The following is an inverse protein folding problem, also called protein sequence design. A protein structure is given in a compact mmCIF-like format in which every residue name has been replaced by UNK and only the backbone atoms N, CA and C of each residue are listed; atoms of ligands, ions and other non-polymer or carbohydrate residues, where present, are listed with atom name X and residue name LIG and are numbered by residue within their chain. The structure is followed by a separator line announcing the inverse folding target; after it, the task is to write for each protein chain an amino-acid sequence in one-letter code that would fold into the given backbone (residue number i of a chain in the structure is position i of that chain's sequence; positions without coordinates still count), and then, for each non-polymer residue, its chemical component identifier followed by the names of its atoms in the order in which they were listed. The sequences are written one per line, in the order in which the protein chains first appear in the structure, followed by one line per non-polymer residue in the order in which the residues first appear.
data_IF_683610315542
#
_entry.id   IF_683610315542
#
_cell.length_a   1.000
_cell.length_b   1.000
_cell.length_c   1.000
_cell.angle_alpha   90.00
_cell.angle_beta   90.00
_cell.angle_gamma   90.00
#
_symmetry.space_group_name_H-M   'P 1'
#
loop_
_entity.id
_entity.type
_entity.pdbx_description
1 polymer ?
#
# COMPACT_ATOMS: atom_id res chain seq x y z
N UNK A 1 -5.04 -18.69 -18.77
CA UNK A 1 -6.06 -18.36 -18.33
C UNK A 1 -6.38 -17.01 -18.75
N UNK A 2 -7.54 -16.57 -19.53
CA UNK A 2 -8.09 -15.20 -19.43
C UNK A 2 -8.67 -14.56 -18.12
N UNK A 3 -8.09 -14.32 -17.15
CA UNK A 3 -8.73 -14.24 -15.49
C UNK A 3 -10.43 -12.90 -16.27
N UNK A 4 -10.91 -13.61 -15.89
CA UNK A 4 -12.99 -12.61 -15.87
C UNK A 4 -12.45 -11.38 -15.06
N UNK A 5 -12.31 -10.58 -15.61
CA UNK A 5 -12.42 -9.14 -14.53
C UNK A 5 -13.68 -9.38 -13.59
N UNK A 6 -13.97 -9.67 -12.77
CA UNK A 6 -15.32 -9.58 -11.82
C UNK A 6 -16.38 -8.68 -12.42
N UNK A 7 -17.75 -8.72 -12.78
CA UNK A 7 -18.56 -7.83 -13.17
C UNK A 7 -18.02 -6.79 -12.39
N UNK A 8 -18.28 -7.14 -10.67
CA UNK A 8 -18.14 -6.27 -9.36
C UNK A 8 -17.13 -5.67 -9.70
N UNK A 9 -15.64 -6.08 -9.80
CA UNK A 9 -14.72 -4.94 -9.74
C UNK A 9 -14.58 -3.91 -10.57
N UNK A 10 -14.95 -3.94 -12.03
CA UNK A 10 -15.26 -3.29 -13.12
C UNK A 10 -16.39 -2.17 -13.10
N UNK A 11 -17.62 -2.46 -12.19
CA UNK A 11 -18.07 -1.57 -11.71
C UNK A 11 -17.96 -0.73 -10.69
N UNK A 12 -17.04 -1.65 -9.81
CA UNK A 12 -16.51 -0.74 -8.28
C UNK A 12 -15.43 0.44 -8.72
N UNK A 13 -14.71 -0.24 -10.21
CA UNK A 13 -13.89 0.64 -10.57
C UNK A 13 -14.84 1.85 -11.50
N UNK A 14 -15.38 1.46 -12.10
CA UNK A 14 -16.09 2.56 -12.11
C UNK A 14 -16.75 3.68 -11.96
N UNK A 15 -17.72 3.42 -11.23
CA UNK A 15 -18.15 3.76 -10.05
C UNK A 15 -17.52 4.71 -8.98
N UNK A 16 -16.94 4.04 -8.76
CA UNK A 16 -15.39 4.52 -7.77
C UNK A 16 -14.60 5.97 -8.56
N UNK A 17 -14.60 5.87 -10.03
CA UNK A 17 -13.58 6.88 -10.88
C UNK A 17 -14.84 8.19 -11.38
N UNK A 18 -16.49 7.56 -11.24
CA UNK A 18 -17.40 8.46 -11.61
C UNK A 18 -17.74 9.09 -10.17
N UNK A 19 -17.61 8.74 -9.55
CA UNK A 19 -18.19 9.80 -7.98
C UNK A 19 -17.11 10.26 -7.46
N UNK A 20 -15.72 10.09 -7.90
CA UNK A 20 -15.35 11.15 -7.66
C UNK A 20 -14.69 12.01 -8.47
N UNK A 21 -15.42 12.28 -9.75
CA UNK A 21 -14.65 13.35 -10.86
C UNK A 21 -15.77 14.41 -10.72
N UNK A 22 -15.25 15.58 -11.27
CA UNK A 22 -15.64 16.95 -10.52
C UNK A 22 -17.06 16.96 -11.30
N UNK A 23 -17.15 16.29 -12.58
CA UNK A 23 -18.58 16.25 -13.22
C UNK A 23 -20.20 15.78 -12.34
N UNK A 24 -19.22 14.52 -11.01
CA UNK A 24 -20.12 13.76 -9.73
C UNK A 24 -20.58 15.30 -9.20
N UNK A 25 -19.41 15.16 -8.71
CA UNK A 25 -19.76 16.71 -7.88
C UNK A 25 -20.63 17.95 -8.35
N UNK A 26 -20.40 18.39 -9.43
CA UNK A 26 -21.54 19.31 -9.42
C UNK A 26 -23.06 18.90 -9.71
N UNK A 27 -22.96 17.07 -10.26
CA UNK A 27 -24.34 16.72 -10.36
C UNK A 27 -25.21 16.55 -9.04
N UNK A 28 -24.48 16.21 -8.49
CA UNK A 28 -24.70 15.76 -6.96
C UNK A 28 -25.54 17.10 -6.19
N UNK A 29 -24.42 18.51 -6.43
CA UNK A 29 -25.05 19.90 -6.03
C UNK A 29 -26.11 20.35 -6.66
N UNK A 30 -26.59 19.92 -7.49
CA UNK A 30 -27.10 20.62 -8.65
C UNK A 30 -28.83 19.64 -8.30
N UNK A 31 -28.24 18.39 -7.76
CA UNK A 31 -29.74 17.18 -7.46
C UNK A 31 -30.00 18.20 -6.02
N UNK A 32 -29.04 18.83 -4.93
CA UNK A 32 -29.21 18.93 -3.88
C UNK A 32 -30.46 20.26 -4.01
N UNK A 33 -29.83 21.06 -5.00
CA UNK A 33 -30.88 22.38 -5.16
C UNK A 33 -32.13 22.39 -6.17
N UNK A 34 -32.01 21.35 -6.87
CA UNK A 34 -33.36 21.34 -7.39
C UNK A 34 -34.55 20.42 -6.64
N UNK A 35 -33.97 19.80 -5.73
CA UNK A 35 -34.24 18.91 -4.14
C UNK A 35 -34.67 20.05 -3.37
N UNK A 36 -34.24 21.12 -3.05
CA UNK A 36 -34.74 22.42 -2.12
C UNK A 36 -35.67 23.35 -2.82
N UNK A 37 -35.16 23.81 -4.37
CA UNK A 37 -35.78 24.97 -4.84
C UNK A 37 -37.43 23.73 -5.00
N UNK A 38 -37.35 22.52 -5.31
CA UNK A 38 -38.79 22.35 -5.20
C UNK A 38 -39.61 22.17 -3.98
N UNK A 39 -39.33 21.84 -2.83
CA UNK A 39 -39.52 21.89 -1.29
C UNK A 39 -40.74 22.78 -0.80
N UNK A 40 -40.62 23.66 -1.47
CA UNK A 40 -41.94 24.35 -1.20
C UNK A 40 -43.24 24.07 -1.90
N UNK A 41 -43.37 23.63 -3.18
CA UNK A 41 -44.64 22.87 -3.59
C UNK A 41 -44.65 21.91 -3.20
N UNK A 42 -44.41 20.92 -2.36
CA UNK A 42 -44.13 20.06 -1.46
C UNK A 42 -44.38 20.05 -0.05
N UNK A 43 -44.31 21.56 0.16
CA UNK A 43 -44.78 22.01 1.44
C UNK A 43 -43.42 21.50 2.48
N UNK A 44 -42.12 21.14 1.83
CA UNK A 44 -41.55 20.03 3.05
C UNK A 44 -42.10 19.10 3.90
N UNK A 45 -43.09 18.41 3.11
CA UNK A 45 -43.63 17.17 3.83
C UNK A 45 -42.53 16.14 4.44
N UNK A 46 -43.20 15.57 5.55
CA UNK A 46 -42.71 14.46 5.75
C UNK A 46 -41.70 13.14 4.86
N UNK A 47 -42.64 13.00 3.69
CA UNK A 47 -42.21 12.06 2.42
C UNK A 47 -41.19 12.39 1.96
N UNK A 48 -41.25 14.06 1.49
CA UNK A 48 -40.60 15.05 0.66
C UNK A 48 -38.96 15.01 1.32
N UNK A 49 -39.21 14.84 2.06
CA UNK A 49 -37.69 14.72 3.57
C UNK A 49 -37.23 13.50 3.68
N UNK A 50 -37.91 12.32 3.86
CA UNK A 50 -37.64 10.93 3.31
C UNK A 50 -37.07 10.71 2.62
N UNK A 51 -37.03 10.99 1.19
CA UNK A 51 -36.69 10.35 -0.10
C UNK A 51 -35.49 10.87 -0.05
N UNK A 52 -34.93 12.09 0.37
CA UNK A 52 -33.70 12.68 0.36
C UNK A 52 -32.79 11.71 1.27
N UNK A 53 -33.27 11.73 2.08
CA UNK A 53 -32.52 10.98 3.57
C UNK A 53 -32.32 9.47 3.28
N UNK A 54 -33.58 9.03 2.86
CA UNK A 54 -33.39 7.81 2.52
C UNK A 54 -32.48 7.02 1.31
N UNK A 55 -32.23 7.90 -0.06
CA UNK A 55 -31.73 7.99 -0.90
C UNK A 55 -29.86 8.46 -0.73
N UNK A 56 -29.81 8.87 0.18
CA UNK A 56 -28.26 9.22 0.72
C UNK A 56 -27.53 8.47 1.48
N UNK A 57 -28.80 8.08 2.43
CA UNK A 57 -27.97 6.55 3.23
C UNK A 57 -27.87 5.59 2.21
N UNK A 58 -28.86 4.96 1.49
CA UNK A 58 -28.31 4.32 0.69
C UNK A 58 -27.25 4.14 0.00
N UNK A 59 -26.97 5.44 -0.70
CA UNK A 59 -25.99 5.87 -1.78
C UNK A 59 -24.85 6.12 -0.80
N UNK A 60 -24.61 6.73 0.41
CA UNK A 60 -23.64 6.81 1.28
C UNK A 60 -22.94 5.13 1.63
N UNK A 61 -24.37 4.20 2.34
CA UNK A 61 -24.13 3.07 2.30
C UNK A 61 -23.18 2.08 1.29
N UNK A 62 -23.87 2.34 0.08
CA UNK A 62 -22.86 1.76 -1.20
C UNK A 62 -21.82 2.28 -0.99
N UNK A 63 -21.59 3.37 -1.16
CA UNK A 63 -20.32 4.14 -1.59
C UNK A 63 -19.17 3.98 -0.42
N UNK A 64 -19.57 3.41 0.65
CA UNK A 64 -18.44 2.72 1.82
C UNK A 64 -17.71 1.58 1.43
N UNK A 65 -18.70 0.74 0.60
CA UNK A 65 -18.02 -0.55 0.22
C UNK A 65 -17.30 -0.09 -1.33
N UNK A 66 -17.56 0.82 -1.75
CA UNK A 66 -16.63 1.04 -3.38
C UNK A 66 -15.54 1.59 -2.79
N UNK A 67 -16.03 2.71 -1.52
CA UNK A 67 -14.25 3.19 -1.56
C UNK A 67 -13.60 2.13 -0.96
N UNK A 68 -13.92 1.38 -0.01
CA UNK A 68 -13.08 -0.29 0.56
C UNK A 68 -12.55 -0.79 -0.37
N UNK A 69 -13.84 -1.27 -1.21
CA UNK A 69 -12.88 -1.58 -2.52
C UNK A 69 -11.95 -1.33 -3.20
N UNK A 70 -11.75 0.06 -3.60
CA UNK A 70 -10.63 1.12 -4.19
C UNK A 70 -9.70 1.02 -3.15
N UNK A 71 -9.50 1.09 -1.91
CA UNK A 71 -8.84 1.61 -1.41
C UNK A 71 -7.94 0.08 -0.44
N UNK A 72 -8.50 -1.23 -0.60
CA UNK A 72 -7.82 -1.88 -0.40
C UNK A 72 -7.26 -2.88 -1.89
N UNK A 73 -7.29 -2.26 -2.66
CA UNK A 73 -6.62 -2.59 -4.02
C UNK A 73 -5.43 -1.98 -4.16
N UNK A 74 -5.69 -0.42 -3.61
CA UNK A 74 -4.61 0.68 -3.80
C UNK A 74 -3.35 0.22 -2.49
N UNK A 75 -3.83 -0.43 -1.49
CA UNK A 75 -3.05 -0.83 -0.20
C UNK A 75 -2.17 -1.87 -0.44
N UNK A 76 -3.08 -3.35 -1.28
CA UNK A 76 -2.11 -4.13 -1.80
C UNK A 76 -1.07 -3.73 -3.03
N UNK A 77 -1.32 -2.79 -3.97
CA UNK A 77 -0.21 -2.18 -4.40
C UNK A 77 0.92 -1.38 -3.80
N UNK A 78 0.60 -0.84 -2.46
CA UNK A 78 1.31 -0.39 -2.10
C UNK A 78 2.57 -1.29 -1.37
N UNK A 79 2.37 -2.40 -0.49
CA UNK A 79 2.73 -3.46 0.13
C UNK A 79 3.14 -4.11 -1.32
N UNK A 80 2.82 -4.59 -2.36
CA UNK A 80 4.23 -5.06 -3.04
C UNK A 80 5.40 -4.10 -3.48
N UNK A 81 5.03 -2.52 -3.68
CA UNK A 81 5.71 -2.06 -4.35
C UNK A 81 6.79 -1.53 -3.19
N UNK A 82 6.71 -1.91 -1.72
CA UNK A 82 7.26 -1.46 -0.85
C UNK A 82 8.47 -2.59 -0.33
N UNK A 83 7.03 -4.06 -0.44
CA UNK A 83 8.25 -5.43 -0.43
C UNK A 83 9.41 -5.31 -2.00
N UNK A 84 9.12 -4.88 -2.75
CA UNK A 84 10.15 -5.03 -4.36
C UNK A 84 11.57 -3.76 -3.84
N UNK A 85 11.17 -2.69 -3.09
CA UNK A 85 12.08 -1.97 -2.60
C UNK A 85 12.93 -2.43 -1.44
N UNK A 86 12.40 -3.22 -0.51
CA UNK A 86 13.04 -3.55 0.56
C UNK A 86 13.93 -5.16 0.07
N UNK A 87 13.26 -5.55 -0.78
CA UNK A 87 14.07 -6.87 -1.44
C UNK A 87 15.01 -6.93 -2.37
N UNK A 88 14.83 -5.23 -2.69
CA UNK A 88 15.96 -4.83 -4.08
C UNK A 88 17.02 -4.36 -3.11
N UNK A 89 16.92 -4.35 -2.01
CA UNK A 89 18.22 -3.52 -0.98
C UNK A 89 19.29 -4.38 0.00
N UNK A 90 20.39 -4.67 -0.70
CA UNK A 90 21.40 -5.65 0.09
C UNK A 90 21.48 -5.43 1.30
N UNK A 91 20.91 -6.54 1.97
CA UNK A 91 21.76 -6.48 3.48
C UNK A 91 20.05 -6.18 4.40
N UNK A 92 18.97 -5.98 3.68
CA UNK A 92 17.83 -6.09 4.58
C UNK A 92 17.24 -7.61 4.94
N UNK A 93 17.18 -7.99 6.21
CA UNK A 93 16.52 -9.33 6.18
C UNK A 93 14.82 -9.69 5.42
N UNK A 94 15.29 -10.61 4.69
CA UNK A 94 14.07 -11.15 3.82
C UNK A 94 12.59 -10.87 5.10
N UNK A 95 13.10 -11.21 6.20
CA UNK A 95 11.94 -11.21 7.23
C UNK A 95 10.88 -9.86 7.31
N UNK A 96 11.69 -8.67 6.54
CA UNK A 96 10.51 -7.45 6.46
C UNK A 96 9.66 -7.47 4.95
N UNK A 97 10.35 -8.28 4.38
CA UNK A 97 9.38 -8.87 2.95
C UNK A 97 7.86 -9.52 3.23
N UNK A 98 6.95 -8.70 2.93
CA UNK A 98 5.64 -9.17 3.46
C UNK A 98 5.07 -9.20 5.18
N UNK A 99 5.42 -8.19 5.44
CA UNK A 99 5.79 -7.96 6.86
C UNK A 99 3.68 -7.98 7.64
N UNK A 100 2.83 -7.58 6.63
CA UNK A 100 1.74 -7.44 6.89
C UNK A 100 1.12 -8.73 6.72
N UNK A 101 1.77 -10.08 6.27
CA UNK A 101 1.10 -11.37 6.92
C UNK A 101 1.29 -11.86 7.48
N UNK A 102 2.55 -11.29 8.55
CA UNK A 102 2.89 -12.02 9.50
C UNK A 102 1.94 -12.06 10.80
N UNK A 103 1.60 -13.39 11.71
CA UNK A 103 0.77 -13.47 12.83
C UNK A 103 1.15 -11.97 13.88
N UNK A 104 0.39 -12.33 14.67
CA UNK A 104 0.82 -10.96 16.07
C UNK A 104 1.55 -11.62 16.45
N UNK A 105 1.95 -13.02 16.57
CA UNK A 105 2.85 -13.57 18.06
C UNK A 105 4.23 -13.41 17.06
N UNK A 106 4.20 -13.43 15.70
CA UNK A 106 5.78 -13.14 14.84
C UNK A 106 5.96 -11.56 14.68
N UNK A 107 5.32 -10.84 14.70
CA UNK A 107 5.24 -9.74 14.46
C UNK A 107 5.79 -9.05 15.94
N UNK A 108 5.20 -9.15 16.62
CA UNK A 108 6.08 -8.92 18.30
C UNK A 108 7.17 -9.21 18.65
N UNK A 109 7.58 -10.46 18.01
CA UNK A 109 8.83 -11.13 17.95
C UNK A 109 9.93 -10.30 16.94
N UNK A 110 9.38 -10.65 15.81
CA UNK A 110 10.02 -8.79 14.93
C UNK A 110 10.51 -7.83 15.36
N UNK A 111 9.49 -7.19 16.20
CA UNK A 111 9.58 -6.06 17.16
C UNK A 111 10.88 -6.17 18.39
N UNK A 112 10.23 -6.83 18.85
CA UNK A 112 11.41 -7.10 19.79
C UNK A 112 12.95 -7.46 19.64
N UNK A 113 13.21 -7.99 18.40
CA UNK A 113 14.47 -8.32 17.66
C UNK A 113 15.30 -6.55 17.41
N UNK A 114 14.16 -6.14 16.11
CA UNK A 114 14.79 -5.03 16.43
C UNK A 114 14.83 -3.94 17.20
N UNK A 115 14.15 -3.38 18.16
CA UNK A 115 14.11 -3.31 19.54
C UNK A 115 15.71 -3.54 20.56
N UNK A 116 16.32 -4.96 20.36
CA UNK A 116 17.49 -5.11 20.51
C UNK A 116 18.86 -4.66 20.15
N UNK A 117 18.43 -4.92 18.24
CA UNK A 117 19.58 -4.32 17.65
C UNK A 117 19.26 -2.62 17.69
N UNK A 118 18.63 -2.01 18.00
CA UNK A 118 18.91 -0.19 17.96
C UNK A 118 18.82 -0.10 19.63
N UNK A 119 18.80 -0.93 20.56
CA UNK A 119 19.63 -0.81 22.09
C UNK A 119 21.46 -1.30 21.86
N UNK A 120 21.62 -2.00 21.12
CA UNK A 120 22.94 -2.35 20.78
C UNK A 120 23.52 -1.54 19.97
N UNK A 121 22.61 -0.48 18.93
CA UNK A 121 23.40 0.50 18.13
C UNK A 121 23.48 2.03 19.30
N UNK A 122 22.94 1.83 19.79
CA UNK A 122 22.80 2.88 21.10
C UNK A 122 24.18 2.56 22.01
N UNK A 123 24.14 1.57 22.35
CA UNK A 123 25.77 0.78 23.23
C UNK A 123 26.58 1.25 22.19
N UNK A 124 26.77 0.82 20.89
CA UNK A 124 28.00 0.92 20.55
C UNK A 124 28.17 2.07 19.50
N UNK A 125 27.57 3.45 20.20
CA UNK A 125 28.01 5.06 20.29
C UNK A 125 28.95 5.88 21.15
N UNK A 126 29.97 4.90 21.11
CA UNK A 126 30.76 4.59 22.11
C UNK A 126 32.12 5.66 21.21
N UNK A 127 32.59 7.19 21.41
CA UNK A 127 32.52 8.04 20.44
C UNK A 127 34.49 7.83 20.05
N UNK A 128 34.85 6.23 20.57
CA UNK A 128 36.16 6.19 20.27
C UNK A 128 36.21 4.86 19.59
N UNK A 129 35.18 4.20 19.25
CA UNK A 129 35.54 2.85 18.20
C UNK A 129 35.16 2.89 17.36
N UNK A 130 35.83 3.98 16.17
CA UNK A 130 35.34 3.82 15.10
C UNK A 130 36.30 2.23 14.29
N UNK A 131 34.71 1.46 13.85
CA UNK A 131 34.70 0.38 13.28
C UNK A 131 35.35 0.92 11.18
N UNK A 132 36.20 1.60 11.35
CA UNK A 132 36.47 2.83 10.06
C UNK A 132 37.34 1.71 9.13
N UNK A 133 38.37 1.23 9.86
CA UNK A 133 39.28 -0.12 8.59
C UNK A 133 38.95 -1.13 8.82
N UNK A 134 38.96 -2.02 9.81
CA UNK A 134 38.76 -3.08 9.73
C UNK A 134 37.10 -4.18 9.30
N UNK A 135 36.10 -2.87 9.32
CA UNK A 135 34.84 -3.04 8.92
C UNK A 135 34.94 -2.78 7.62
N UNK A 136 35.61 -1.51 6.96
CA UNK A 136 35.78 -1.24 5.64
C UNK A 136 36.51 -2.27 4.48
N UNK A 137 37.41 -3.05 5.39
CA UNK A 137 38.35 -3.72 4.58
C UNK A 137 37.25 -5.20 4.83
N UNK A 138 36.50 -5.85 5.38
CA UNK A 138 35.56 -6.76 5.65
C UNK A 138 34.62 -6.29 4.21
N UNK A 139 33.71 -5.19 4.21
CA UNK A 139 32.76 -5.15 3.30
C UNK A 139 33.83 -4.84 2.04
N UNK A 140 34.85 -4.68 1.65
CA UNK A 140 35.10 -4.52 0.48
C UNK A 140 36.12 -5.19 0.07
N UNK A 141 36.38 -6.42 0.83
CA UNK A 141 36.67 -8.16 0.32
C UNK A 141 35.29 -9.20 0.84
N UNK A 142 34.21 -8.23 0.77
CA UNK A 142 32.85 -9.42 0.62
C UNK A 142 32.34 -8.33 -0.53
N UNK A 143 32.65 -7.10 -0.96
CA UNK A 143 32.30 -7.26 -2.35
C UNK A 143 33.85 -7.71 -3.65
N UNK A 144 34.06 -7.64 -3.23
CA UNK A 144 35.37 -8.46 -4.21
C UNK A 144 35.13 -9.95 -4.65
N UNK A 145 34.68 -10.32 -3.42
CA UNK A 145 34.51 -12.20 -3.92
C UNK A 145 32.96 -11.98 -4.42
N UNK A 146 31.84 -11.24 -3.94
CA UNK A 146 30.96 -10.99 -4.92
C UNK A 146 31.08 -10.78 -6.69
N UNK A 147 32.03 -9.64 -6.71
CA UNK A 147 32.30 -9.58 -8.37
C UNK A 147 33.34 -10.92 -8.75
N UNK A 148 34.18 -11.25 -7.72
CA UNK A 148 34.90 -12.36 -8.67
C UNK A 148 33.42 -13.88 -9.02
N UNK A 149 32.86 -13.62 -8.21
CA UNK A 149 31.91 -14.83 -8.02
C UNK A 149 30.84 -14.75 -9.41
N UNK A 150 30.56 -13.17 -9.47
CA UNK A 150 29.29 -13.07 -10.72
C UNK A 150 30.76 -12.85 -12.16
N UNK A 151 32.00 -12.50 -12.11
CA UNK A 151 32.47 -12.57 -13.04
C UNK A 151 32.97 -14.01 -13.56
N UNK A 152 32.98 -15.30 -12.80
CA UNK A 152 32.97 -16.54 -12.94
C UNK A 152 31.69 -17.18 -13.66
N UNK A 153 30.52 -16.67 -12.84
CA UNK A 153 29.16 -17.40 -13.56
C UNK A 153 29.05 -16.46 -15.18
N UNK A 154 29.21 -16.04 -15.74
CA UNK A 154 29.12 -15.15 -16.93
C UNK A 154 30.45 -15.70 -17.57
N UNK A 155 31.50 -16.11 -17.20
CA UNK A 155 32.39 -17.06 -18.26
C UNK A 155 31.88 -17.97 -18.29
N UNK A 156 31.42 -18.97 -17.51
CA UNK A 156 31.03 -20.22 -17.60
C UNK A 156 30.19 -20.14 -18.35
N UNK A 157 28.78 -19.15 -18.40
CA UNK A 157 27.78 -19.18 -19.59
C UNK A 157 28.01 -18.88 -20.39
N UNK A 158 29.41 -18.09 -20.95
CA UNK A 158 30.10 -18.00 -22.31
C UNK A 158 30.93 -18.69 -22.86
N UNK A 159 30.95 -20.05 -22.38
CA UNK A 159 32.09 -20.81 -22.75
C UNK A 159 30.87 -22.46 -22.88
N UNK A 160 30.02 -22.34 -22.17
CA UNK A 160 28.75 -23.30 -22.80
C UNK A 160 28.07 -22.71 -23.75
N UNK A 161 27.73 -22.17 -24.25
CA UNK A 161 27.09 -21.08 -25.13
C UNK A 161 27.65 -21.13 -26.80
#
# INVERSE_FOLDING_TARGET
MKRKKNLFERFSEWATKATGSSAAFILAVSAVVIWAATGPVAKYSQTWQLIINTGTTIITFLMVFLIQKSQNKDSKAIHLKLNELIASHEGTSNRMVDIENLTEKELDQLHKFYVQIAKLAEKEDDLTCTHSIDAAEENNRNKTVNLKKRKSYSKQERDNA
#
